data_IF_750948286499
#
_entry.id   IF_750948286499
#
_cell.length_a   1.000
_cell.length_b   1.000
_cell.length_c   1.000
_cell.angle_alpha   90.00
_cell.angle_beta   90.00
_cell.angle_gamma   90.00
#
_symmetry.space_group_name_H-M   'P 1'
#
loop_
_entity.id
_entity.type
_entity.pdbx_description
1 polymer ?
#
# COMPACT_ATOMS: atom_id res chain seq x y z
N UNK A 1 47.90 50.22 25.62
CA UNK A 1 47.53 49.35 24.10
C UNK A 1 47.24 47.94 25.01
N UNK A 2 46.55 47.22 25.11
CA UNK A 2 45.41 47.03 24.20
C UNK A 2 44.40 45.96 24.67
N UNK A 3 43.18 46.35 25.37
CA UNK A 3 42.20 45.43 25.88
C UNK A 3 40.90 45.45 25.18
N UNK A 4 41.63 44.73 23.90
CA UNK A 4 40.39 45.06 22.73
C UNK A 4 40.76 43.86 21.66
N UNK A 5 40.84 42.67 21.68
CA UNK A 5 40.55 41.71 21.31
C UNK A 5 40.95 40.21 21.96
N UNK A 6 39.74 40.23 22.72
CA UNK A 6 39.22 39.19 23.80
C UNK A 6 37.51 39.09 23.66
N UNK A 7 37.42 39.31 22.25
CA UNK A 7 36.01 39.26 21.56
C UNK A 7 35.58 37.57 21.31
N UNK A 8 34.27 37.85 21.92
CA UNK A 8 33.64 36.45 21.10
C UNK A 8 33.99 35.07 21.37
N UNK A 9 33.75 34.38 22.55
CA UNK A 9 33.98 33.45 22.84
C UNK A 9 33.13 32.50 24.16
N UNK A 10 32.16 33.02 24.39
CA UNK A 10 31.52 32.78 25.98
C UNK A 10 29.72 34.04 25.23
N UNK A 11 29.64 33.75 24.41
CA UNK A 11 27.88 33.96 24.25
C UNK A 11 27.24 32.45 23.96
N UNK A 12 27.66 31.29 24.02
CA UNK A 12 26.95 30.14 23.75
C UNK A 12 25.88 29.65 25.06
N UNK A 13 25.59 30.87 25.69
CA UNK A 13 24.43 30.50 26.60
C UNK A 13 23.15 31.23 26.45
N UNK A 14 21.85 30.55 26.49
CA UNK A 14 20.90 30.92 26.19
C UNK A 14 20.36 31.00 24.76
N UNK A 15 20.50 29.77 23.84
CA UNK A 15 20.21 28.98 23.02
C UNK A 15 18.40 29.78 22.68
N UNK A 16 18.44 30.80 22.06
CA UNK A 16 17.28 31.20 21.76
C UNK A 16 16.07 29.71 21.17
N UNK A 17 15.29 29.08 21.40
CA UNK A 17 14.50 28.11 20.59
C UNK A 17 14.12 28.80 19.64
N UNK A 18 14.89 29.17 18.35
CA UNK A 18 14.64 29.18 16.86
C UNK A 18 14.97 28.00 16.19
N UNK A 19 13.53 27.19 15.85
CA UNK A 19 13.54 25.98 15.16
C UNK A 19 14.24 27.04 13.62
N UNK A 20 15.52 25.84 13.62
CA UNK A 20 16.35 26.61 11.95
C UNK A 20 15.85 25.83 11.06
N UNK A 21 15.06 26.37 10.22
CA UNK A 21 14.74 25.96 8.62
C UNK A 21 16.05 25.33 7.58
N UNK A 22 16.40 24.28 7.21
CA UNK A 22 17.62 23.53 6.53
C UNK A 22 17.29 23.56 5.43
N UNK A 23 17.41 23.03 4.46
CA UNK A 23 17.23 22.89 2.96
C UNK A 23 18.31 21.97 2.62
N UNK A 24 17.88 20.37 2.18
CA UNK A 24 18.99 19.50 1.99
C UNK A 24 17.84 18.62 0.81
N UNK A 25 18.59 18.55 -0.58
CA UNK A 25 18.38 18.11 -1.53
C UNK A 25 17.17 18.44 -1.86
N UNK A 26 16.82 19.80 -1.95
CA UNK A 26 16.03 21.05 -2.35
C UNK A 26 14.28 20.87 -0.99
N UNK A 27 14.88 20.13 -0.41
CA UNK A 27 13.60 19.77 0.70
C UNK A 27 13.92 20.74 2.04
N UNK A 28 12.68 21.52 2.55
CA UNK A 28 12.81 22.25 3.60
C UNK A 28 12.72 20.98 4.89
N UNK A 29 13.37 21.21 6.05
CA UNK A 29 13.59 20.51 7.34
C UNK A 29 13.78 21.24 8.40
N UNK A 30 12.49 21.24 9.57
CA UNK A 30 12.74 21.62 10.39
C UNK A 30 13.86 21.29 11.49
N UNK A 31 14.91 21.11 11.93
CA UNK A 31 16.10 21.19 12.81
C UNK A 31 15.51 21.37 14.28
N UNK A 32 15.72 20.44 14.74
CA UNK A 32 15.56 20.15 16.39
C UNK A 32 16.83 19.76 16.65
N UNK A 33 17.54 20.72 17.29
CA UNK A 33 19.19 20.23 17.74
C UNK A 33 18.64 19.03 19.19
N UNK A 34 19.55 18.22 18.72
CA UNK A 34 19.44 16.84 19.93
C UNK A 34 20.16 17.65 21.34
N UNK A 35 19.82 17.81 22.20
CA UNK A 35 20.46 18.38 23.25
C UNK A 35 21.15 17.00 23.89
N UNK A 36 22.42 17.18 23.85
CA UNK A 36 23.75 15.51 24.47
C UNK A 36 24.12 16.14 25.37
N UNK A 37 23.87 14.85 26.60
CA UNK A 37 25.03 16.00 27.54
C UNK A 37 26.02 14.99 27.64
N UNK A 38 27.11 15.36 27.35
CA UNK A 38 28.59 15.33 27.49
C UNK A 38 28.90 15.60 28.85
N UNK A 39 29.73 14.54 29.40
CA UNK A 39 30.40 14.73 30.51
C UNK A 39 31.92 14.36 30.21
N UNK A 40 32.46 15.79 31.16
CA UNK A 40 33.92 15.71 31.16
C UNK A 40 34.43 14.69 32.06
N UNK A 41 35.15 14.00 31.15
CA UNK A 41 35.78 12.89 32.64
C UNK A 41 36.87 13.52 32.91
N UNK A 42 38.09 14.20 32.56
CA UNK A 42 39.08 14.92 33.19
C UNK A 42 40.12 14.67 31.61
N UNK A 43 41.57 15.28 32.41
CA UNK A 43 42.50 15.59 31.33
C UNK A 43 43.20 13.92 31.34
N UNK A 44 42.98 14.06 29.53
CA UNK A 44 42.75 12.31 28.59
C UNK A 44 44.37 12.32 28.19
N UNK A 45 45.04 13.51 27.93
CA UNK A 45 47.08 14.20 27.89
C UNK A 45 46.83 15.25 28.15
N UNK A 46 48.53 14.92 27.69
CA UNK A 46 49.28 16.14 26.80
C UNK A 46 49.55 16.20 25.22
N UNK A 47 48.95 17.72 24.74
CA UNK A 47 49.13 17.51 23.87
C UNK A 47 49.86 18.86 23.27
N UNK A 48 51.29 19.02 22.41
CA UNK A 48 52.36 19.92 22.78
C UNK A 48 52.97 21.06 24.18
N UNK A 49 52.10 20.17 25.59
CA UNK A 49 52.84 20.72 26.51
C UNK A 49 51.06 21.11 27.11
N UNK A 50 49.51 21.29 26.29
CA UNK A 50 48.83 21.67 26.41
C UNK A 50 47.80 20.46 26.85
N UNK A 51 47.10 20.39 28.08
CA UNK A 51 46.30 19.23 28.77
C UNK A 51 44.85 19.40 27.56
N UNK A 52 45.15 17.70 27.41
CA UNK A 52 43.62 17.63 26.68
C UNK A 52 42.62 16.64 27.39
N UNK A 53 41.74 17.42 27.17
CA UNK A 53 40.60 16.80 27.56
C UNK A 53 39.63 16.19 27.11
N UNK A 54 39.30 14.18 27.20
CA UNK A 54 38.06 13.75 26.72
C UNK A 54 36.97 14.11 27.03
N UNK A 55 36.01 14.02 26.14
CA UNK A 55 34.88 13.86 26.45
C UNK A 55 34.17 12.88 25.70
N UNK A 56 33.55 11.98 26.63
CA UNK A 56 32.18 10.86 26.19
C UNK A 56 31.04 11.31 26.38
N UNK A 57 30.65 10.97 25.30
CA UNK A 57 28.98 11.05 25.46
C UNK A 57 28.49 10.00 25.71
N UNK A 58 27.53 10.58 27.07
CA UNK A 58 26.22 9.13 27.47
C UNK A 58 25.25 9.34 26.56
N UNK A 59 25.74 7.91 25.36
CA UNK A 59 24.81 7.95 24.43
C UNK A 59 23.44 6.59 24.99
N UNK A 60 22.69 7.30 25.71
CA UNK A 60 21.76 6.02 26.09
C UNK A 60 21.01 4.92 24.22
N UNK A 61 21.73 3.97 23.88
CA UNK A 61 21.25 2.59 23.06
C UNK A 61 19.98 3.39 22.78
N UNK A 62 19.64 3.84 21.82
CA UNK A 62 18.12 3.81 20.77
C UNK A 62 17.72 2.62 19.93
N UNK A 63 16.94 1.67 21.13
CA UNK A 63 16.52 0.52 20.52
C UNK A 63 15.70 0.95 19.46
N UNK A 64 16.51 0.83 17.82
CA UNK A 64 15.55 0.61 16.92
C UNK A 64 14.45 -0.56 16.59
N UNK A 65 13.18 0.48 16.93
CA UNK A 65 12.46 -0.40 16.24
C UNK A 65 12.64 -1.15 15.10
N UNK A 66 11.98 -2.17 15.00
CA UNK A 66 12.28 -2.85 13.22
C UNK A 66 11.06 -2.02 12.42
N UNK A 67 11.68 -1.85 11.66
CA UNK A 67 11.72 -1.06 10.58
C UNK A 67 12.33 -1.66 8.87
N UNK A 68 11.19 -1.83 8.02
CA UNK A 68 11.11 -1.57 6.36
C UNK A 68 11.74 -1.14 5.50
N UNK A 69 13.34 -1.11 4.90
CA UNK A 69 13.27 -0.12 4.45
C UNK A 69 13.68 -0.59 3.00
N UNK A 70 13.77 0.58 1.61
CA UNK A 70 14.02 0.01 0.41
C UNK A 70 15.11 0.30 -0.40
N UNK A 71 16.20 -0.13 -0.45
CA UNK A 71 17.33 0.29 -0.92
C UNK A 71 17.70 -0.26 -3.07
N UNK A 72 17.42 0.68 -3.52
CA UNK A 72 17.28 0.33 -5.06
C UNK A 72 16.40 -0.90 -5.42
N UNK A 73 15.38 -0.75 -4.92
CA UNK A 73 14.23 -1.88 -5.18
C UNK A 73 14.84 -3.04 -4.62
N UNK A 74 14.83 -3.16 -3.48
CA UNK A 74 15.80 -4.49 -2.56
C UNK A 74 14.94 -4.15 -1.25
N UNK A 75 13.97 -4.66 -0.52
CA UNK A 75 13.60 -4.55 0.78
C UNK A 75 14.81 -5.07 1.82
N UNK A 76 15.14 -4.21 2.71
CA UNK A 76 16.29 -4.79 3.89
C UNK A 76 14.97 -4.06 5.07
N UNK A 77 16.02 -4.81 6.31
CA UNK A 77 14.91 -4.85 7.41
C UNK A 77 16.40 -4.04 8.66
N UNK A 78 15.95 -3.45 9.15
CA UNK A 78 16.99 -2.75 9.99
C UNK A 78 16.12 -2.86 11.78
N UNK A 79 16.89 -3.41 12.80
CA UNK A 79 15.99 -3.26 13.93
C UNK A 79 16.51 -4.49 14.37
N UNK A 80 16.11 -5.41 15.88
CA UNK A 80 15.74 -6.30 16.64
C UNK A 80 15.88 -7.33 15.62
N UNK A 81 15.80 -8.28 15.24
CA UNK A 81 15.60 -9.53 14.84
C UNK A 81 14.19 -10.14 15.49
N UNK A 82 14.05 -10.42 16.67
CA UNK A 82 12.87 -10.68 17.06
C UNK A 82 11.76 -9.79 16.46
N UNK A 83 11.80 -8.66 16.33
CA UNK A 83 10.34 -7.93 15.62
C UNK A 83 10.58 -8.13 14.02
N UNK A 84 12.03 -8.00 13.84
CA UNK A 84 11.80 -8.00 11.94
C UNK A 84 10.85 -9.66 11.69
N UNK A 85 11.32 -10.51 12.46
CA UNK A 85 10.35 -11.89 12.14
C UNK A 85 9.03 -11.34 12.66
N UNK A 86 8.70 -11.20 13.39
CA UNK A 86 6.99 -10.70 13.58
C UNK A 86 6.64 -9.71 12.71
N UNK A 87 7.38 -8.66 12.57
CA UNK A 87 6.78 -8.04 11.07
C UNK A 87 6.80 -8.76 9.33
N UNK A 88 7.82 -9.47 9.25
CA UNK A 88 7.83 -10.30 8.27
C UNK A 88 6.22 -11.18 8.54
N UNK A 89 6.26 -12.31 9.62
CA UNK A 89 5.07 -12.67 9.72
C UNK A 89 3.52 -11.97 9.22
N UNK A 90 3.43 -11.03 9.92
CA UNK A 90 2.60 -10.27 9.28
C UNK A 90 2.31 -9.40 8.48
N UNK A 91 3.04 -9.45 7.57
CA UNK A 91 3.23 -9.24 5.94
C UNK A 91 3.25 -10.36 5.25
N UNK A 92 3.33 -11.50 5.83
CA UNK A 92 2.95 -12.77 4.88
C UNK A 92 1.72 -12.66 4.89
N UNK A 93 0.93 -12.84 6.54
CA UNK A 93 -0.42 -12.74 6.46
C UNK A 93 -1.72 -11.99 6.24
N UNK A 94 -1.41 -10.64 5.54
CA UNK A 94 -1.75 -9.68 4.88
C UNK A 94 -1.57 -10.05 3.52
N UNK A 95 -0.77 -10.43 2.66
CA UNK A 95 -0.34 -10.73 1.74
C UNK A 95 -1.58 -11.71 1.01
N UNK A 96 -1.48 -12.84 2.05
CA UNK A 96 -2.55 -14.04 1.85
C UNK A 96 -3.64 -13.94 1.91
N UNK A 97 -4.49 -12.61 2.74
CA UNK A 97 -5.80 -12.42 3.10
C UNK A 97 -5.97 -11.49 1.66
N UNK A 98 -4.77 -10.59 1.42
CA UNK A 98 -5.26 -9.44 0.39
C UNK A 98 -5.55 -10.32 -0.89
N UNK A 99 -4.56 -11.46 -1.32
CA UNK A 99 -5.08 -12.62 -2.51
C UNK A 99 -6.06 -13.38 -2.29
N UNK A 100 -6.81 -13.69 -1.14
CA UNK A 100 -8.02 -14.36 -1.15
C UNK A 100 -9.01 -13.67 -1.55
N UNK A 101 -9.22 -12.33 -1.33
CA UNK A 101 -10.21 -11.39 -0.94
C UNK A 101 -10.35 -11.05 -2.20
N UNK A 102 -9.03 -11.05 -3.52
CA UNK A 102 -8.96 -10.33 -4.30
C UNK A 102 -9.42 -12.03 -6.02
N UNK A 103 -9.39 -12.70 -5.12
CA UNK A 103 -9.68 -14.26 -5.68
C UNK A 103 -10.90 -14.77 -5.42
N UNK A 104 -11.59 -14.30 -4.52
CA UNK A 104 -13.41 -14.17 -4.13
C UNK A 104 -13.89 -13.40 -5.26
N UNK A 105 -13.54 -11.95 -5.01
CA UNK A 105 -14.07 -10.99 -5.84
C UNK A 105 -14.73 -10.76 -7.29
N UNK A 106 -13.18 -11.50 -7.64
CA UNK A 106 -12.65 -11.79 -9.21
C UNK A 106 -13.31 -12.98 -9.66
N UNK A 107 -13.56 -13.89 -9.21
CA UNK A 107 -14.09 -15.25 -9.48
C UNK A 107 -15.75 -15.00 -9.70
N UNK A 108 -16.02 -14.17 -8.53
CA UNK A 108 -17.98 -14.44 -8.76
C UNK A 108 -18.25 -13.36 -9.72
N UNK A 109 -17.40 -12.38 -9.61
CA UNK A 109 -17.80 -11.22 -10.94
C UNK A 109 -17.69 -12.22 -12.32
N UNK A 110 -16.54 -12.94 -12.88
CA UNK A 110 -16.29 -13.77 -14.30
C UNK A 110 -17.92 -14.16 -14.21
N UNK A 111 -18.16 -14.99 -13.38
CA UNK A 111 -19.30 -16.00 -13.49
C UNK A 111 -20.43 -15.55 -13.70
N UNK A 112 -20.63 -14.62 -12.86
CA UNK A 112 -21.96 -13.78 -13.04
C UNK A 112 -22.06 -13.07 -14.46
N UNK A 113 -21.07 -12.55 -15.36
CA UNK A 113 -21.53 -11.67 -16.22
C UNK A 113 -21.24 -12.92 -17.31
N UNK A 114 -20.72 -14.11 -17.35
CA UNK A 114 -20.75 -15.26 -18.48
C UNK A 114 -21.94 -16.11 -18.47
N UNK A 115 -22.43 -15.84 -17.10
CA UNK A 115 -23.98 -16.76 -16.82
C UNK A 115 -24.78 -15.69 -17.50
N UNK A 116 -24.77 -15.01 -17.48
CA UNK A 116 -25.83 -13.35 -17.89
C UNK A 116 -25.66 -13.44 -19.38
N UNK A 117 -24.44 -13.03 -19.83
CA UNK A 117 -24.29 -13.26 -21.50
C UNK A 117 -24.65 -14.42 -21.89
N UNK A 118 -24.63 -15.17 -21.67
CA UNK A 118 -24.47 -16.94 -22.24
C UNK A 118 -26.11 -16.90 -22.07
N UNK A 119 -27.26 -16.90 -21.01
CA UNK A 119 -28.53 -16.26 -21.46
C UNK A 119 -29.28 -15.45 -22.30
N UNK A 120 -28.62 -14.33 -22.50
CA UNK A 120 -28.85 -13.50 -23.12
C UNK A 120 -28.66 -13.66 -24.49
N UNK A 121 -27.74 -14.32 -24.65
CA UNK A 121 -27.63 -14.63 -26.13
C UNK A 121 -28.32 -16.53 -26.79
N UNK A 122 -28.61 -16.86 -25.33
CA UNK A 122 -29.66 -18.14 -26.22
C UNK A 122 -31.15 -17.74 -25.92
N UNK A 123 -31.33 -16.76 -25.30
CA UNK A 123 -32.99 -16.15 -25.51
C UNK A 123 -32.80 -15.38 -26.93
N UNK A 124 -31.81 -14.66 -27.49
CA UNK A 124 -31.75 -13.67 -28.64
C UNK A 124 -32.08 -14.97 -29.78
N UNK A 125 -31.11 -16.15 -29.52
CA UNK A 125 -31.21 -16.69 -30.98
C UNK A 125 -32.55 -17.61 -30.54
N UNK A 126 -32.88 -17.97 -29.76
CA UNK A 126 -34.32 -18.61 -29.34
C UNK A 126 -35.35 -17.54 -30.59
N UNK A 127 -35.38 -16.20 -29.92
CA UNK A 127 -36.25 -15.48 -30.33
C UNK A 127 -36.57 -15.18 -32.19
N UNK A 128 -34.84 -14.96 -32.58
CA UNK A 128 -34.92 -15.25 -34.12
C UNK A 128 -35.60 -16.27 -34.58
N UNK A 129 -34.85 -17.38 -34.20
CA UNK A 129 -35.33 -18.70 -35.02
C UNK A 129 -36.77 -19.38 -34.63
N UNK A 130 -37.41 -18.19 -33.72
CA UNK A 130 -39.10 -18.92 -33.79
C UNK A 130 -40.05 -17.75 -34.94
N UNK A 131 -38.88 -16.50 -34.89
CA UNK A 131 -39.12 -15.56 -35.54
C UNK A 131 -39.81 -15.74 -37.06
N UNK A 132 -38.14 -16.73 -37.64
CA UNK A 132 -37.96 -17.03 -39.26
C UNK A 132 -39.34 -18.19 -38.86
N UNK A 133 -39.46 -18.86 -38.06
CA UNK A 133 -40.32 -20.13 -38.40
C UNK A 133 -41.87 -19.87 -38.53
N UNK A 134 -41.94 -18.99 -37.99
CA UNK A 134 -43.41 -18.18 -37.79
C UNK A 134 -43.76 -17.47 -39.35
N UNK A 135 -42.69 -16.82 -40.01
CA UNK A 135 -42.70 -16.28 -40.94
C UNK A 135 -42.80 -17.30 -42.33
N UNK A 136 -42.20 -18.93 -42.07
CA UNK A 136 -42.15 -19.62 -42.92
C UNK A 136 -43.17 -20.11 -43.28
N UNK A 137 -44.01 -20.15 -41.75
CA UNK A 137 -45.32 -21.25 -41.44
C UNK A 137 -44.86 -22.11 -41.40
N UNK A 138 -43.62 -23.04 -40.30
CA UNK A 138 -43.16 -24.44 -40.07
C UNK A 138 -43.80 -24.55 -38.22
N UNK A 139 -45.08 -25.28 -38.41
CA UNK A 139 -45.63 -25.17 -37.26
C UNK A 139 -44.43 -26.51 -36.29
N UNK A 140 -44.31 -27.48 -37.33
CA UNK A 140 -43.39 -28.43 -36.21
C UNK A 140 -42.30 -27.85 -35.53
N UNK A 141 -41.14 -27.20 -36.22
CA UNK A 141 -40.26 -26.13 -35.69
C UNK A 141 -41.13 -25.02 -35.09
N UNK A 142 -41.60 -24.22 -35.15
CA UNK A 142 -42.02 -23.42 -33.89
C UNK A 142 -43.12 -24.32 -32.32
N UNK A 143 -42.95 -25.28 -32.56
CA UNK A 143 -43.66 -26.16 -31.27
C UNK A 143 -42.33 -26.87 -30.78
N UNK A 144 -41.30 -27.45 -31.67
CA UNK A 144 -40.24 -28.04 -30.80
C UNK A 144 -39.40 -26.80 -30.28
N UNK A 145 -39.05 -25.27 -30.80
CA UNK A 145 -38.52 -23.88 -30.32
C UNK A 145 -39.22 -23.70 -28.72
N UNK A 146 -40.35 -23.80 -29.19
CA UNK A 146 -41.31 -23.95 -27.53
C UNK A 146 -40.86 -24.42 -26.72
N UNK A 147 -41.09 -26.00 -26.98
CA UNK A 147 -40.61 -27.14 -25.73
C UNK A 147 -39.07 -26.64 -25.56
N UNK A 148 -38.05 -26.25 -26.32
CA UNK A 148 -37.01 -25.40 -26.24
C UNK A 148 -37.00 -24.47 -25.23
N UNK A 149 -37.68 -23.70 -24.91
CA UNK A 149 -37.73 -22.36 -24.44
C UNK A 149 -38.50 -23.01 -23.26
N UNK A 150 -39.03 -23.63 -23.16
CA UNK A 150 -39.79 -23.99 -21.97
C UNK A 150 -38.53 -24.85 -21.04
N UNK A 151 -38.13 -25.44 -21.37
CA UNK A 151 -36.78 -26.18 -20.63
C UNK A 151 -35.26 -25.10 -20.18
N UNK A 152 -35.65 -23.86 -21.07
CA UNK A 152 -34.70 -23.22 -20.84
C UNK A 152 -35.53 -21.47 -19.56
N UNK A 153 -37.08 -22.03 -19.54
CA UNK A 153 -37.37 -20.76 -18.66
C UNK A 153 -37.38 -21.19 -17.66
N UNK A 154 -37.24 -22.69 -17.15
CA UNK A 154 -36.81 -23.45 -15.39
C UNK A 154 -35.33 -22.54 -15.30
N UNK A 155 -34.80 -21.60 -16.24
CA UNK A 155 -33.12 -21.30 -15.51
C UNK A 155 -33.18 -20.07 -16.10
N UNK A 156 -33.94 -19.32 -15.80
CA UNK A 156 -34.31 -17.72 -15.89
C UNK A 156 -33.99 -17.25 -17.64
N UNK A 157 -34.87 -17.47 -18.68
CA UNK A 157 -35.07 -16.94 -19.70
C UNK A 157 -36.62 -16.19 -19.47
N UNK A 158 -36.66 -14.90 -19.53
CA UNK A 158 -38.35 -14.00 -19.82
C UNK A 158 -38.25 -13.52 -21.30
N UNK A 159 -38.81 -14.66 -22.15
CA UNK A 159 -38.93 -14.19 -23.66
C UNK A 159 -40.72 -13.24 -23.70
N UNK A 160 -40.12 -12.25 -24.06
CA UNK A 160 -41.64 -10.89 -23.99
C UNK A 160 -41.99 -11.64 -25.29
N UNK A 161 -43.65 -12.39 -25.63
CA UNK A 161 -44.15 -12.92 -26.81
C UNK A 161 -45.05 -11.36 -26.78
N UNK A 162 -44.86 -10.77 -27.98
CA UNK A 162 -45.93 -9.23 -28.20
C UNK A 162 -46.73 -10.18 -29.19
N UNK A 163 -48.29 -10.59 -29.08
CA UNK A 163 -48.70 -11.38 -29.89
C UNK A 163 -49.60 -9.99 -30.55
N UNK A 164 -49.18 -9.59 -31.77
CA UNK A 164 -49.96 -9.14 -32.03
C UNK A 164 -50.79 -9.69 -33.05
N UNK A 165 -52.50 -9.47 -32.88
CA UNK A 165 -53.36 -9.66 -33.31
C UNK A 165 -53.33 -9.68 -35.09
#
# INVERSE_FOLDING_TARGET
MSASRFVERLRYKEARKEIMQLIYRGVKYEYVPVAVEVTTQGVCGKYRGVEWNCHHSRITPVNPSAVELNYRGAAYYSGNPEEIEKLKQRKKLNSIFAKSNNLFIRSNRNNNQLDSTHSANLCRDLQRRLEVAKRMGDQNLIRMLEDEANQLSVTNCQLSFNDTV
#
